data_IF_652336469666
#
_entry.id   IF_652336469666
#
_cell.length_a   1.000
_cell.length_b   1.000
_cell.length_c   1.000
_cell.angle_alpha   90.00
_cell.angle_beta   90.00
_cell.angle_gamma   90.00
#
_symmetry.space_group_name_H-M   'P 1'
#
loop_
_entity.id
_entity.type
_entity.pdbx_description
1 polymer ?
#
# COMPACT_ATOMS: atom_id res chain seq x y z
N UNK A 1 -17.27 -18.61 3.57
CA UNK A 1 -17.14 -17.79 2.16
C UNK A 1 -15.86 -17.37 1.57
N UNK A 2 -15.28 -17.74 0.92
CA UNK A 2 -13.88 -17.06 0.51
C UNK A 2 -14.50 -16.00 -0.80
N UNK A 3 -14.64 -14.43 -0.54
CA UNK A 3 -14.91 -13.62 -1.62
C UNK A 3 -13.89 -14.02 -3.06
N UNK A 4 -14.13 -13.98 -4.13
CA UNK A 4 -13.16 -14.26 -5.04
C UNK A 4 -12.26 -12.78 -5.30
N UNK A 5 -11.04 -12.73 -4.79
CA UNK A 5 -10.07 -12.04 -4.86
C UNK A 5 -9.91 -11.41 -6.71
N UNK A 6 -10.57 -10.48 -6.96
CA UNK A 6 -10.37 -9.99 -8.46
C UNK A 6 -9.15 -9.46 -8.16
N UNK A 7 -8.20 -10.71 -9.53
CA UNK A 7 -6.91 -9.82 -9.50
C UNK A 7 -6.67 -8.85 -9.95
N UNK A 8 -6.81 -7.58 -9.53
CA UNK A 8 -6.46 -6.74 -10.07
C UNK A 8 -5.11 -6.60 -10.95
N UNK A 9 -5.15 -6.72 -12.58
CA UNK A 9 -3.74 -6.81 -13.41
C UNK A 9 -3.69 -5.37 -13.22
N UNK A 10 -2.29 -5.18 -11.97
CA UNK A 10 -1.18 -4.21 -11.90
C UNK A 10 -0.18 -4.46 -12.94
N UNK A 11 -0.05 -2.82 -14.37
CA UNK A 11 1.12 -3.15 -15.31
C UNK A 11 2.47 -2.40 -14.22
N UNK A 12 3.40 -2.66 -14.60
CA UNK A 12 4.97 -1.93 -13.87
C UNK A 12 6.06 -1.85 -15.55
N UNK A 13 6.62 -0.76 -15.37
CA UNK A 13 7.66 -0.89 -15.88
C UNK A 13 9.04 -1.64 -15.52
N UNK A 14 9.97 -2.33 -16.28
CA UNK A 14 11.47 -2.94 -15.90
C UNK A 14 11.53 -2.09 -14.66
N UNK A 15 11.97 -0.68 -14.46
CA UNK A 15 12.52 -0.44 -13.43
C UNK A 15 11.70 -0.10 -11.89
N UNK A 16 10.45 0.17 -12.05
CA UNK A 16 9.39 -0.07 -11.20
C UNK A 16 9.26 -1.27 -10.73
N UNK A 17 9.33 -2.52 -11.03
CA UNK A 17 9.79 -3.28 -11.28
C UNK A 17 10.59 -4.34 -10.19
N UNK A 18 11.85 -3.44 -10.58
CA UNK A 18 12.98 -3.97 -10.12
C UNK A 18 13.66 -3.21 -8.52
N UNK A 19 12.73 -2.06 -8.71
CA UNK A 19 12.83 -1.32 -7.36
C UNK A 19 11.57 -1.95 -6.53
N UNK A 20 10.43 -2.35 -7.23
CA UNK A 20 9.51 -2.99 -5.97
C UNK A 20 10.59 -4.78 -5.31
N UNK A 21 11.28 -5.43 -6.42
CA UNK A 21 11.77 -6.37 -5.95
C UNK A 21 12.84 -6.01 -5.06
N UNK A 22 13.89 -4.92 -5.28
CA UNK A 22 14.28 -4.88 -4.33
C UNK A 22 13.75 -4.53 -2.75
N UNK A 23 13.12 -3.90 -2.49
CA UNK A 23 12.26 -3.66 -1.13
C UNK A 23 11.67 -5.00 -0.64
N UNK A 24 11.00 -5.40 -1.45
CA UNK A 24 10.37 -6.78 -1.12
C UNK A 24 11.72 -7.85 -0.17
N UNK A 25 12.67 -8.04 -0.96
CA UNK A 25 13.61 -8.13 -0.68
C UNK A 25 14.32 -7.93 0.76
N UNK A 26 14.32 -6.99 0.85
CA UNK A 26 15.03 -5.99 1.85
C UNK A 26 13.99 -6.68 3.21
N UNK A 27 12.36 -6.24 3.22
CA UNK A 27 11.62 -6.62 3.81
C UNK A 27 11.07 -8.56 4.01
N UNK A 28 12.28 -9.22 3.59
CA UNK A 28 11.84 -11.00 3.40
C UNK A 28 10.33 -11.52 3.16
N UNK A 29 10.13 -10.48 2.26
CA UNK A 29 8.70 -10.69 1.89
C UNK A 29 8.33 -11.27 0.26
N UNK A 30 7.77 -12.31 -0.12
CA UNK A 30 7.41 -12.29 -1.45
C UNK A 30 6.69 -10.73 -2.02
N UNK A 31 7.05 -10.57 -3.56
CA UNK A 31 6.58 -9.62 -3.89
C UNK A 31 4.86 -8.92 -4.13
N UNK A 32 4.14 -10.43 -3.99
CA UNK A 32 2.56 -9.73 -4.06
C UNK A 32 2.23 -9.41 -2.64
N UNK A 33 3.03 -10.11 -1.42
CA UNK A 33 2.52 -9.80 -0.19
C UNK A 33 3.37 -8.82 -0.07
N UNK A 34 4.06 -7.96 -0.13
CA UNK A 34 4.91 -6.71 -0.25
C UNK A 34 3.82 -5.50 -0.94
N UNK A 35 3.32 -5.82 -1.81
CA UNK A 35 2.35 -4.62 -2.62
C UNK A 35 1.12 -4.47 -1.74
N UNK A 36 0.76 -5.68 -1.06
CA UNK A 36 -0.28 -5.93 -0.37
C UNK A 36 0.20 -5.26 1.42
N UNK A 37 1.39 -5.85 1.52
CA UNK A 37 1.66 -4.66 2.74
C UNK A 37 1.81 -3.13 2.47
N UNK A 38 2.31 -2.84 1.34
CA UNK A 38 2.62 -0.96 1.03
C UNK A 38 1.43 -0.39 0.62
N UNK A 39 -0.10 -0.81 -0.34
CA UNK A 39 -1.06 -0.76 0.38
C UNK A 39 -1.88 -0.45 1.40
N UNK A 40 -1.75 -1.41 2.02
CA UNK A 40 -1.78 -1.01 3.84
C UNK A 40 -1.40 -0.35 4.44
N UNK A 41 0.01 0.42 4.22
CA UNK A 41 0.92 0.99 4.62
C UNK A 41 0.59 2.47 4.52
N UNK A 42 -0.23 2.34 3.12
CA UNK A 42 -0.52 4.28 2.54
C UNK A 42 -2.15 3.62 2.61
N UNK A 43 -2.69 2.98 2.98
CA UNK A 43 -4.32 3.39 3.35
C UNK A 43 -4.32 4.32 4.73
N UNK A 44 -3.11 3.43 6.05
CA UNK A 44 -3.35 4.19 7.40
C UNK A 44 -2.92 5.11 7.13
N UNK A 45 -1.46 5.81 6.32
CA UNK A 45 -1.28 7.14 6.18
C UNK A 45 -2.06 8.25 5.30
N UNK A 46 -2.99 8.10 4.96
CA UNK A 46 -4.02 8.75 4.20
C UNK A 46 -5.37 8.67 5.20
N UNK A 47 -5.38 7.85 6.53
CA UNK A 47 -6.88 7.89 7.56
C UNK A 47 -5.77 8.60 8.22
N UNK A 48 -4.82 8.36 8.51
CA UNK A 48 -4.47 9.53 9.94
C UNK A 48 -4.03 11.29 9.53
N UNK A 49 -4.09 11.06 8.15
CA UNK A 49 -3.89 12.52 7.53
C UNK A 49 -5.06 13.44 7.42
N UNK A 50 -6.22 12.24 7.23
CA UNK A 50 -7.74 13.02 7.46
C UNK A 50 -8.18 12.99 8.95
N UNK A 51 -7.50 12.28 9.61
CA UNK A 51 -8.58 12.45 10.89
C UNK A 51 -7.00 13.56 11.40
N UNK A 52 -6.06 13.89 11.25
CA UNK A 52 -5.00 15.34 11.64
C UNK A 52 -6.06 16.24 10.97
N UNK A 53 -6.31 16.05 9.58
CA UNK A 53 -6.94 17.48 9.31
C UNK A 53 -8.31 17.93 9.84
N UNK A 54 -9.22 17.01 10.12
CA UNK A 54 -10.63 17.02 10.74
C UNK A 54 -10.47 17.32 12.29
N UNK A 55 -9.37 16.75 12.89
CA UNK A 55 -9.06 17.46 14.67
C UNK A 55 -8.75 19.15 14.27
N UNK A 56 -7.83 19.43 13.48
CA UNK A 56 -7.88 20.91 13.29
C UNK A 56 -8.79 21.77 12.66
N UNK A 57 -9.50 21.17 12.06
CA UNK A 57 -11.00 21.70 11.90
C UNK A 57 -12.00 22.32 12.91
N UNK A 58 -11.89 21.08 13.97
CA UNK A 58 -12.80 21.12 14.85
C UNK A 58 -12.41 21.77 15.85
N UNK A 59 -11.87 22.45 16.33
CA UNK A 59 -10.90 23.03 17.33
C UNK A 59 -11.03 24.72 16.90
N UNK A 60 -11.49 25.38 16.13
CA UNK A 60 -11.22 26.55 15.72
C UNK A 60 -13.65 27.27 15.31
#
# INVERSE_FOLDING_TARGET
MTLPTKALGVSFTADEFHGLCHYARRHAMPVPDFIEYMVRCYINAMRADEQATASKNRGR
#
